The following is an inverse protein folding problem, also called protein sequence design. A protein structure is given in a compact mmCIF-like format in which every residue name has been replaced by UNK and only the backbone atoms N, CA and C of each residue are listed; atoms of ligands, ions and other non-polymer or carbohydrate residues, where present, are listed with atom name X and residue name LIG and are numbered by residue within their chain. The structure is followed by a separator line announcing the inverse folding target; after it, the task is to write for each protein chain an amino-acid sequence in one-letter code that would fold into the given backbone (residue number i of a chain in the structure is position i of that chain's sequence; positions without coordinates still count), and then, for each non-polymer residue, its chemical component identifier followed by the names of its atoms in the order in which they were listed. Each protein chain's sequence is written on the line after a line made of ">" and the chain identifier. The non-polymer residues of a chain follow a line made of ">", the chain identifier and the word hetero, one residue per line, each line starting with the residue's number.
data_IF_082285535955
#
_entry.id   IF_082285535955
#
_cell.length_a   1.000
_cell.length_b   1.000
_cell.length_c   1.000
_cell.angle_alpha   90.00
_cell.angle_beta   90.00
_cell.angle_gamma   90.00
#
_symmetry.space_group_name_H-M   'P 1'
#
loop_
_entity.id
_entity.type
_entity.pdbx_description
1 polymer ?
#
# COMPACT_ATOMS: atom_id res chain seq x y z
N UNK A 1 -19.96 11.86 14.92
CA UNK A 1 -20.08 13.40 14.73
C UNK A 1 -18.78 13.33 13.60
N UNK A 2 -18.07 13.41 13.05
CA UNK A 2 -17.18 13.70 12.00
C UNK A 2 -16.49 14.72 11.70
N UNK A 3 -15.42 15.36 12.60
CA UNK A 3 -14.82 16.70 12.10
C UNK A 3 -14.61 16.65 10.90
N UNK A 4 -15.34 17.41 10.61
CA UNK A 4 -15.01 17.66 8.69
C UNK A 4 -13.84 18.64 8.61
N UNK A 5 -13.34 19.32 9.85
CA UNK A 5 -12.83 20.39 9.83
C UNK A 5 -10.89 19.79 9.36
N UNK A 6 -11.11 18.31 9.60
CA UNK A 6 -9.98 17.73 9.47
C UNK A 6 -9.31 17.81 7.89
N UNK A 7 -9.72 18.33 6.83
CA UNK A 7 -10.24 18.29 5.40
C UNK A 7 -9.88 19.06 4.94
N UNK A 8 -9.66 20.69 5.17
CA UNK A 8 -9.20 21.79 4.63
C UNK A 8 -7.51 21.71 3.89
N UNK A 9 -7.87 21.80 2.65
CA UNK A 9 -6.17 21.78 2.03
C UNK A 9 -5.65 23.37 2.37
N UNK A 10 -4.56 22.45 2.88
CA UNK A 10 -3.18 23.35 3.22
C UNK A 10 -2.69 23.74 1.47
N UNK A 11 -2.39 24.61 1.19
CA UNK A 11 -1.23 24.70 0.17
C UNK A 11 -0.36 24.68 0.09
N UNK A 12 0.59 23.78 -0.54
CA UNK A 12 1.98 23.70 -0.31
C UNK A 12 2.90 24.98 -0.86
N UNK A 13 1.77 26.11 -1.27
CA UNK A 13 3.15 27.46 -1.79
C UNK A 13 4.26 27.82 -0.58
N UNK A 14 5.40 27.51 -1.02
CA UNK A 14 6.53 27.97 0.05
C UNK A 14 6.94 26.62 1.09
N UNK A 15 6.78 26.06 0.85
CA UNK A 15 7.46 24.47 1.59
C UNK A 15 8.84 24.41 1.10
N UNK A 16 9.85 23.91 2.20
CA UNK A 16 11.23 23.80 1.73
C UNK A 16 11.85 22.33 2.35
N UNK A 17 11.67 21.40 2.07
CA UNK A 17 12.24 20.04 2.29
C UNK A 17 13.80 20.25 2.73
N UNK A 18 14.44 19.94 3.72
CA UNK A 18 15.72 19.36 3.92
C UNK A 18 16.28 18.45 4.74
N UNK A 19 17.09 18.00 4.12
CA UNK A 19 17.46 16.21 4.20
C UNK A 19 18.86 16.42 4.85
N UNK A 20 18.92 15.63 5.70
CA UNK A 20 20.10 14.96 6.74
C UNK A 20 20.52 14.25 6.99
N UNK A 21 21.80 13.47 7.05
CA UNK A 21 22.24 12.03 7.39
C UNK A 21 21.92 11.89 8.98
N UNK A 22 21.59 10.65 9.09
CA UNK A 22 21.25 10.55 10.43
C UNK A 22 22.67 9.09 10.98
N UNK A 23 22.77 9.48 11.95
CA UNK A 23 24.01 8.15 12.64
C UNK A 23 23.28 6.89 12.74
N UNK A 24 22.35 6.42 13.31
CA UNK A 24 21.18 5.72 13.78
C UNK A 24 20.07 6.09 13.77
N UNK A 25 19.23 5.04 13.15
CA UNK A 25 18.15 4.68 13.26
C UNK A 25 17.45 3.21 14.48
N UNK A 26 17.47 3.13 15.54
CA UNK A 26 17.24 1.98 16.04
C UNK A 26 16.01 1.30 15.63
N UNK A 27 14.76 1.87 15.54
CA UNK A 27 13.42 1.71 15.63
C UNK A 27 13.18 2.36 14.74
N UNK A 28 12.21 2.36 13.46
CA UNK A 28 11.85 3.13 12.73
C UNK A 28 10.01 3.70 13.11
N UNK A 29 9.49 2.67 13.94
CA UNK A 29 8.67 2.69 14.67
C UNK A 29 8.34 4.03 15.93
N UNK A 30 9.28 4.23 16.49
CA UNK A 30 9.58 5.41 17.15
C UNK A 30 9.48 6.91 16.48
N UNK A 31 9.94 7.28 15.18
CA UNK A 31 9.24 8.62 14.46
C UNK A 31 8.03 8.19 13.75
N UNK A 32 7.35 7.28 14.11
CA UNK A 32 5.52 7.44 13.63
C UNK A 32 5.34 8.51 14.64
N UNK A 33 4.34 9.74 13.88
CA UNK A 33 3.57 9.99 15.11
C UNK A 33 2.27 10.02 14.54
N UNK A 34 1.24 10.55 15.58
CA UNK A 34 -0.06 10.03 15.85
C UNK A 34 -0.93 10.03 14.48
N UNK A 35 -0.66 11.28 13.51
CA UNK A 35 -1.20 11.16 12.27
C UNK A 35 0.00 10.78 11.49
N UNK A 36 1.08 9.83 11.96
CA UNK A 36 1.76 9.92 10.29
C UNK A 36 1.72 8.54 10.04
N UNK A 37 2.40 8.55 9.23
CA UNK A 37 2.07 7.37 7.97
C UNK A 37 4.08 6.40 8.51
N UNK A 38 3.64 5.41 8.34
CA UNK A 38 4.74 3.93 8.09
C UNK A 38 4.67 3.36 6.98
N UNK A 39 5.98 2.95 6.62
CA UNK A 39 6.01 1.74 5.31
C UNK A 39 7.58 1.29 6.05
N UNK A 40 7.35 0.28 5.88
CA UNK A 40 8.94 -0.96 6.31
C UNK A 40 8.10 -2.09 5.51
N UNK A 41 9.92 -2.26 5.52
CA UNK A 41 9.92 -3.55 4.90
C UNK A 41 11.54 -3.83 5.05
N UNK A 42 12.05 -5.36 5.72
CA UNK A 42 12.50 -5.93 6.15
C UNK A 42 14.07 -4.74 7.21
N UNK A 43 13.43 -4.00 7.67
CA UNK A 43 14.00 -2.47 8.56
C UNK A 43 14.22 -1.58 7.90
N UNK A 44 13.82 -1.54 6.34
CA UNK A 44 14.08 -0.42 5.79
C UNK A 44 12.86 0.13 5.36
N UNK A 45 12.59 1.41 4.98
CA UNK A 45 11.51 2.21 4.97
C UNK A 45 11.44 3.70 5.27
N UNK A 46 10.46 4.13 5.69
CA UNK A 46 10.23 5.32 6.28
C UNK A 46 9.03 5.49 7.20
N UNK A 47 9.48 6.20 8.20
CA UNK A 47 8.30 6.63 9.21
C UNK A 47 8.04 8.10 9.27
N UNK A 48 6.61 8.81 9.12
CA UNK A 48 6.11 10.40 9.06
C UNK A 48 5.94 10.47 10.16
N UNK A 49 5.53 11.81 10.83
CA UNK A 49 5.19 12.65 11.72
C UNK A 49 4.99 14.14 11.26
N UNK A 50 4.00 14.84 12.12
CA UNK A 50 3.17 15.97 11.57
C UNK A 50 2.50 15.99 10.01
N UNK A 51 1.92 17.42 9.80
CA UNK A 51 1.18 17.20 8.53
C UNK A 51 2.00 19.03 8.18
N UNK A 52 2.71 18.65 6.98
CA UNK A 52 2.74 20.15 6.42
C UNK A 52 1.94 20.38 4.96
N UNK A 53 1.30 19.45 4.55
CA UNK A 53 0.30 20.20 3.71
C UNK A 53 -0.56 18.36 3.68
N UNK A 54 -2.09 18.68 3.43
CA UNK A 54 -3.11 17.99 1.97
C UNK A 54 -3.24 18.07 1.45
N UNK A 55 -3.18 17.34 -0.04
CA UNK A 55 -2.75 17.20 -1.01
C UNK A 55 -4.18 16.42 -1.50
N UNK A 56 -4.97 16.93 -2.73
CA UNK A 56 -5.66 15.62 -3.44
C UNK A 56 -4.80 14.88 -4.60
N UNK A 57 -4.57 13.35 -4.17
CA UNK A 57 -3.98 12.52 -5.00
C UNK A 57 -3.82 12.71 -6.41
N UNK A 58 -4.55 13.46 -6.76
CA UNK A 58 -4.16 13.69 -8.77
C UNK A 58 -3.58 15.12 -8.26
N UNK A 59 -3.27 15.75 -7.54
CA UNK A 59 -2.13 17.09 -7.90
C UNK A 59 -0.76 16.78 -6.82
N UNK A 60 -0.83 15.77 -6.70
CA UNK A 60 0.76 15.36 -5.60
C UNK A 60 1.58 15.56 -6.38
N UNK A 61 2.19 14.94 -7.61
CA UNK A 61 3.32 15.74 -8.23
C UNK A 61 3.55 17.13 -8.79
N UNK A 62 2.33 17.75 -9.20
CA UNK A 62 2.18 19.40 -9.40
C UNK A 62 2.98 19.89 -8.13
N UNK A 63 2.15 19.40 -6.76
CA UNK A 63 2.49 20.17 -5.72
C UNK A 63 3.72 19.89 -5.15
N UNK A 64 4.25 18.74 -5.28
CA UNK A 64 5.85 18.09 -4.66
C UNK A 64 6.70 18.72 -5.65
N UNK A 65 6.24 19.34 -7.14
CA UNK A 65 6.98 19.69 -8.20
C UNK A 65 7.75 21.18 -7.26
N UNK A 66 6.65 22.08 -6.60
CA UNK A 66 6.78 23.20 -5.74
C UNK A 66 7.77 23.00 -5.06
N UNK A 67 7.83 22.53 -4.47
CA UNK A 67 8.74 22.36 -2.57
C UNK A 67 10.20 22.26 -3.20
N UNK A 68 11.06 23.27 -2.59
CA UNK A 68 12.08 23.22 -2.60
C UNK A 68 13.31 22.67 -1.81
N UNK A 69 13.88 22.01 -2.63
CA UNK A 69 14.39 20.58 -1.81
C UNK A 69 16.17 20.92 -1.77
N UNK A 70 16.51 20.80 -0.16
CA UNK A 70 18.18 21.20 -0.15
C UNK A 70 18.19 19.64 0.59
N UNK A 71 18.44 18.16 -0.21
CA UNK A 71 18.72 17.05 -0.07
C UNK A 71 20.23 16.76 0.21
N UNK A 72 21.25 16.29 1.38
CA UNK A 72 22.59 16.16 1.05
C UNK A 72 22.77 14.17 0.91
N UNK A 73 21.39 13.62 0.99
CA UNK A 73 21.49 12.25 0.64
C UNK A 73 20.91 11.82 -0.46
N UNK A 74 20.33 12.15 -1.26
CA UNK A 74 19.93 11.99 -2.86
C UNK A 74 19.38 10.38 -2.65
N UNK A 75 18.48 9.91 -2.12
CA UNK A 75 18.30 8.23 -1.83
C UNK A 75 16.88 8.49 -2.37
N UNK A 76 16.23 7.28 -2.96
CA UNK A 76 14.66 6.82 -2.82
C UNK A 76 14.13 7.29 -1.76
N UNK A 77 12.91 7.98 -1.12
CA UNK A 77 12.39 9.07 -0.04
C UNK A 77 13.18 9.76 0.85
N UNK A 78 14.12 10.22 -0.37
CA UNK A 78 14.28 11.90 0.51
C UNK A 78 13.87 12.93 0.01
N UNK A 79 14.13 13.62 0.56
CA UNK A 79 13.43 15.02 0.10
C UNK A 79 11.93 15.54 0.06
N UNK A 80 11.21 15.93 -0.91
CA UNK A 80 9.61 15.91 -0.46
C UNK A 80 9.09 14.51 -0.79
N UNK A 81 8.22 14.19 -0.06
CA UNK A 81 7.45 12.77 -0.40
C UNK A 81 5.97 13.42 0.06
N UNK A 82 5.38 12.58 -0.42
CA UNK A 82 3.69 12.36 -0.55
C UNK A 82 3.50 10.99 -0.11
N UNK A 83 2.97 10.34 1.24
CA UNK A 83 1.81 9.54 1.91
C UNK A 83 1.11 9.31 2.17
N UNK A 84 0.33 7.74 2.39
CA UNK A 84 -1.07 7.97 2.41
C UNK A 84 -1.70 6.52 1.83
N UNK A 85 -3.07 6.55 2.56
CA UNK A 85 -3.65 5.28 1.94
C UNK A 85 -4.67 5.97 0.64
N UNK A 86 -4.82 4.93 -0.44
CA UNK A 86 -5.63 4.64 -1.34
C UNK A 86 -7.17 3.91 -0.92
N UNK A 87 -7.95 4.58 -1.31
CA UNK A 87 -9.45 3.92 -1.31
C UNK A 87 -9.37 2.83 -1.85
N UNK A 88 -10.24 1.77 -1.29
CA UNK A 88 -10.78 0.75 -2.54
C UNK A 88 -11.70 1.02 -3.40
N UNK A 89 -12.05 1.42 -3.54
CA UNK A 89 -13.11 2.69 -4.30
C UNK A 89 -12.23 3.11 -5.27
N UNK A 90 -12.15 3.03 -6.86
CA UNK A 90 -11.72 4.10 -7.65
C UNK A 90 -11.92 5.21 -7.78
N UNK A 91 -13.95 5.68 -7.58
CA UNK A 91 -14.11 6.78 -7.75
C UNK A 91 -14.23 7.90 -6.63
N UNK A 92 -13.79 6.79 -5.37
CA UNK A 92 -13.69 7.98 -3.60
C UNK A 92 -12.32 9.43 -4.32
N UNK A 93 -12.58 9.90 -3.57
CA UNK A 93 -11.24 10.73 -3.53
C UNK A 93 -10.46 10.66 -2.49
N UNK A 94 -9.20 10.67 -2.77
CA UNK A 94 -8.24 10.17 -1.60
C UNK A 94 -7.17 11.24 -1.91
N UNK A 95 -6.56 11.64 -0.64
CA UNK A 95 -5.93 13.07 -0.34
C UNK A 95 -4.71 12.40 0.53
N UNK A 96 -3.73 12.48 -0.06
CA UNK A 96 -2.29 12.29 0.38
C UNK A 96 -1.89 13.20 1.68
N UNK A 97 -0.65 13.08 2.35
CA UNK A 97 -0.06 13.90 3.14
C UNK A 97 1.70 14.50 2.78
N UNK A 98 1.70 15.52 2.23
CA UNK A 98 3.13 15.74 2.68
C UNK A 98 3.52 16.01 4.41
N UNK A 99 4.12 15.38 4.81
CA UNK A 99 5.20 15.25 5.98
C UNK A 99 5.11 15.88 6.95
N UNK A 100 5.31 16.98 7.94
CA UNK A 100 6.32 17.80 8.23
C UNK A 100 8.30 17.26 8.67
N UNK A 101 7.45 15.61 8.93
CA UNK A 101 9.01 15.17 9.28
C UNK A 101 8.75 13.94 8.38
N UNK A 102 10.20 13.32 7.55
CA UNK A 102 10.37 11.89 7.63
C UNK A 102 11.81 11.41 8.12
N UNK A 103 11.47 10.05 9.11
CA UNK A 103 12.45 9.49 9.01
C UNK A 103 13.03 8.48 7.99
N UNK A 104 13.89 8.07 7.55
CA UNK A 104 14.38 7.14 6.84
C UNK A 104 15.35 6.23 6.87
N UNK A 105 15.34 4.99 6.28
CA UNK A 105 16.35 4.20 6.56
C UNK A 105 16.47 3.43 5.66
N UNK A 106 17.34 3.32 4.63
CA UNK A 106 17.87 2.36 3.21
C UNK A 106 18.02 0.58 3.55
N UNK A 107 17.71 0.12 2.69
CA UNK A 107 18.51 -1.48 2.44
C UNK A 107 20.02 -1.60 3.20
N UNK A 108 20.89 0.05 2.27
CA UNK A 108 22.28 -0.66 2.91
C UNK A 108 22.61 -0.07 4.64
N UNK A 109 21.43 0.24 5.33
CA UNK A 109 21.44 0.70 6.44
C UNK A 109 21.73 2.54 6.55
N UNK A 110 21.63 3.03 5.56
CA UNK A 110 21.75 4.42 5.61
C UNK A 110 20.45 5.45 6.51
N UNK A 111 20.89 6.06 7.57
CA UNK A 111 19.35 6.57 7.94
C UNK A 111 19.54 8.68 7.82
N UNK A 112 18.70 8.85 7.72
CA UNK A 112 18.40 10.01 7.03
C UNK A 112 17.23 11.25 8.25
N UNK A 113 17.07 11.99 7.91
CA UNK A 113 15.71 12.67 8.60
C UNK A 113 15.55 14.01 7.44
N UNK A 114 14.46 14.49 6.86
CA UNK A 114 13.93 14.90 5.92
C UNK A 114 12.57 16.20 7.19
N UNK A 115 13.06 17.19 6.73
CA UNK A 115 11.97 18.55 7.73
C UNK A 115 11.03 19.29 6.21
N UNK A 116 10.05 19.21 6.30
CA UNK A 116 9.08 20.00 5.29
C UNK A 116 8.50 20.90 5.89
N UNK A 117 8.53 21.97 5.64
CA UNK A 117 8.11 23.28 5.99
C UNK A 117 8.26 23.32 7.89
N UNK A 118 7.55 24.69 8.40
CA UNK A 118 8.16 25.01 9.73
C UNK A 118 8.13 23.70 10.56
N UNK A 119 9.21 24.24 11.91
CA UNK A 119 9.79 23.33 12.77
C UNK A 119 8.05 22.87 13.44
N UNK A 120 8.43 21.09 13.97
CA UNK A 120 7.61 20.69 14.36
C UNK A 120 6.99 20.90 15.42
N UNK A 121 5.76 20.68 16.33
CA UNK A 121 5.13 20.73 17.51
C UNK A 121 6.24 19.29 18.31
N UNK A 122 5.87 19.16 19.47
CA UNK A 122 6.44 17.56 19.92
C UNK A 122 6.24 17.00 19.81
N UNK A 123 5.98 15.61 19.77
CA UNK A 123 5.10 13.98 20.34
C UNK A 123 4.39 13.91 20.96
N UNK A 124 3.33 13.83 20.94
CA UNK A 124 2.25 13.68 22.04
C UNK A 124 2.72 12.38 23.04
N UNK A 125 2.48 12.41 24.42
CA UNK A 125 2.81 11.24 25.32
C UNK A 125 1.90 10.01 25.17
N UNK A 126 2.67 8.88 25.53
CA UNK A 126 2.30 7.46 24.93
C UNK A 126 0.85 7.13 25.25
N UNK A 127 0.06 6.85 24.68
CA UNK A 127 -1.39 6.60 24.95
C UNK A 127 -1.52 4.92 26.13
N UNK A 128 -2.21 5.72 27.05
CA UNK A 128 -2.57 4.12 27.91
C UNK A 128 -2.75 3.12 27.46
N UNK A 129 -2.82 1.55 27.95
CA UNK A 129 -2.55 0.05 27.22
C UNK A 129 -4.14 0.01 27.77
N UNK A 130 -4.53 -0.46 26.83
CA UNK A 130 -6.37 -1.12 26.67
C UNK A 130 -5.91 -2.41 27.36
N UNK A 131 -6.85 -2.46 28.37
CA UNK A 131 -6.96 -3.66 29.00
C UNK A 131 -7.69 -4.85 29.13
N UNK A 132 -8.73 -4.07 28.46
CA UNK A 132 -10.22 -4.65 28.60
C UNK A 132 -10.93 -4.37 26.89
N UNK A 133 -11.34 -5.72 26.01
CA UNK A 133 -11.70 -5.60 25.02
C UNK A 133 -13.00 -6.27 24.36
N UNK A 134 -13.55 -6.07 23.49
CA UNK A 134 -14.79 -6.80 23.02
C UNK A 134 -14.65 -6.61 21.43
N UNK A 135 -14.80 -8.43 21.20
CA UNK A 135 -15.05 -8.51 19.78
C UNK A 135 -16.22 -9.06 19.62
N UNK A 136 -16.58 -8.53 18.31
CA UNK A 136 -17.97 -8.52 16.97
C UNK A 136 -17.88 -9.03 15.63
N UNK A 137 -18.32 -9.97 15.07
CA UNK A 137 -18.27 -9.88 13.70
C UNK A 137 -19.66 -8.70 13.43
N UNK A 138 -19.47 -8.02 12.46
CA UNK A 138 -20.57 -7.07 12.29
C UNK A 138 -21.53 -7.71 11.31
N UNK A 139 -21.10 -8.40 10.40
CA UNK A 139 -22.13 -8.99 9.49
C UNK A 139 -22.44 -10.66 10.14
N UNK A 140 -23.63 -11.09 10.41
CA UNK A 140 -23.80 -12.55 10.91
C UNK A 140 -23.61 -13.43 10.13
N UNK A 141 -23.08 -14.68 10.34
CA UNK A 141 -22.78 -15.58 9.98
C UNK A 141 -24.21 -16.05 8.72
N UNK A 142 -24.94 -16.01 8.90
CA UNK A 142 -26.37 -16.37 7.99
C UNK A 142 -26.10 -15.28 7.07
N UNK A 143 -25.95 -14.48 6.69
CA UNK A 143 -25.60 -13.26 5.68
C UNK A 143 -24.69 -13.52 4.80
N UNK A 144 -23.89 -14.21 5.63
CA UNK A 144 -22.02 -14.20 4.96
C UNK A 144 -22.56 -15.76 4.36
N UNK A 145 -22.87 -16.65 4.86
CA UNK A 145 -22.96 -17.78 3.83
C UNK A 145 -23.87 -17.41 2.63
N UNK A 146 -25.13 -16.77 2.70
CA UNK A 146 -26.21 -16.60 1.66
C UNK A 146 -25.51 -15.40 0.46
N UNK A 147 -24.29 -14.35 1.06
CA UNK A 147 -23.80 -13.25 0.21
C UNK A 147 -22.60 -14.37 -0.76
N UNK A 148 -22.05 -15.49 0.17
CA UNK A 148 -21.40 -16.31 -0.80
C UNK A 148 -22.17 -17.37 -1.83
N UNK A 149 -23.24 -18.15 -1.06
CA UNK A 149 -24.21 -18.47 -2.16
C UNK A 149 -24.35 -17.87 -3.13
N UNK A 150 -24.96 -16.47 -3.09
CA UNK A 150 -25.38 -15.93 -4.44
C UNK A 150 -24.17 -14.90 -5.17
N UNK A 151 -22.61 -14.79 -4.71
CA UNK A 151 -21.72 -15.02 -5.44
C UNK A 151 -21.20 -16.34 -6.79
N UNK A 152 -21.64 -17.79 -6.14
CA UNK A 152 -21.52 -19.08 -6.61
C UNK A 152 -22.31 -19.04 -7.37
N UNK A 153 -23.55 -18.54 -7.06
CA UNK A 153 -24.94 -18.60 -8.37
C UNK A 153 -24.55 -17.70 -9.62
N UNK A 154 -23.80 -16.14 -9.35
CA UNK A 154 -23.22 -15.24 -10.01
C UNK A 154 -22.33 -15.71 -11.20
N UNK A 155 -21.56 -16.85 -10.55
CA UNK A 155 -20.04 -17.53 -10.91
C UNK A 155 -20.72 -18.46 -12.25
N UNK A 156 -21.85 -19.56 -12.14
CA UNK A 156 -22.24 -20.46 -12.11
C UNK A 156 -22.91 -19.89 -13.48
N UNK A 157 -23.87 -18.95 -13.44
CA UNK A 157 -24.46 -18.45 -14.45
C UNK A 157 -23.46 -17.11 -15.03
N UNK A 158 -21.90 -17.04 -14.77
CA UNK A 158 -21.19 -16.46 -16.03
C UNK A 158 -20.80 -15.05 -15.80
N UNK A 159 -21.39 -14.64 -14.89
CA UNK A 159 -21.19 -12.99 -14.39
C UNK A 159 -20.04 -12.76 -14.38
N UNK A 160 -19.25 -13.55 -13.71
CA UNK A 160 -18.03 -13.31 -13.47
C UNK A 160 -17.10 -14.68 -13.25
N UNK A 161 -15.52 -14.93 -13.37
CA UNK A 161 -15.34 -15.71 -12.93
C UNK A 161 -14.98 -15.80 -11.67
N UNK A 162 -14.57 -14.46 -10.79
CA UNK A 162 -14.17 -14.50 -9.59
C UNK A 162 -14.01 -13.45 -8.97
N UNK A 163 -14.80 -13.60 -7.79
CA UNK A 163 -14.58 -12.02 -6.95
C UNK A 163 -14.74 -12.53 -5.38
N UNK A 164 -13.88 -11.38 -4.48
CA UNK A 164 -13.35 -11.52 -3.58
C UNK A 164 -14.47 -10.60 -2.52
N UNK A 165 -15.16 -11.46 -1.38
CA UNK A 165 -16.12 -10.87 -0.50
C UNK A 165 -14.89 -10.50 0.34
N UNK A 166 -15.76 -9.79 1.38
CA UNK A 166 -14.63 -9.18 2.42
C UNK A 166 -15.96 -9.26 3.38
N UNK A 167 -15.36 -9.31 5.01
CA UNK A 167 -16.39 -9.05 6.03
C UNK A 167 -15.55 -8.03 7.45
N UNK A 168 -16.13 -7.86 8.51
CA UNK A 168 -15.75 -6.73 9.22
C UNK A 168 -15.36 -7.26 10.15
N UNK A 169 -14.44 -7.48 11.33
CA UNK A 169 -14.75 -7.85 12.57
C UNK A 169 -14.35 -6.55 13.44
N UNK A 170 -15.13 -6.06 14.70
CA UNK A 170 -15.16 -5.12 15.29
C UNK A 170 -14.06 -5.73 16.90
N UNK A 171 -13.14 -4.81 16.92
CA UNK A 171 -12.61 -4.73 18.46
C UNK A 171 -13.05 -3.57 19.47
N UNK A 172 -13.51 -3.48 20.59
CA UNK A 172 -13.76 -2.03 20.63
C UNK A 172 -13.23 -2.33 22.46
N UNK A 173 -12.19 -1.22 22.46
CA UNK A 173 -11.23 -1.41 23.78
C UNK A 173 -12.05 -0.55 24.73
N UNK A 174 -11.62 -0.60 26.36
CA UNK A 174 -11.35 0.69 27.05
C UNK A 174 -10.59 1.69 27.10
N UNK A 175 -9.66 2.04 26.12
CA UNK A 175 -8.99 2.92 25.65
C UNK A 175 -8.55 2.81 23.96
N UNK A 176 -8.28 3.93 23.52
CA UNK A 176 -7.81 3.65 21.78
C UNK A 176 -6.74 2.45 21.67
N UNK A 177 -6.55 1.85 20.81
CA UNK A 177 -5.04 1.17 20.59
C UNK A 177 -4.61 1.92 20.05
N UNK A 178 -2.68 1.85 20.77
CA UNK A 178 -1.66 2.77 20.26
C UNK A 178 -0.97 2.17 19.06
N UNK A 179 -1.29 2.26 17.88
CA UNK A 179 -0.53 2.07 16.62
C UNK A 179 0.99 1.17 16.49
N UNK A 180 1.90 2.09 17.33
CA UNK A 180 3.39 1.29 17.46
C UNK A 180 3.25 0.37 18.30
N UNK A 181 2.05 0.02 19.06
CA UNK A 181 2.02 -1.21 19.88
C UNK A 181 1.72 -2.66 19.23
N UNK A 182 0.76 -2.29 18.11
CA UNK A 182 0.52 -3.28 17.03
C UNK A 182 1.16 -3.25 16.36
N UNK A 183 2.01 -2.48 15.30
CA UNK A 183 2.91 -3.06 14.16
C UNK A 183 3.99 -3.40 14.69
N UNK A 184 4.46 -3.37 16.63
CA UNK A 184 5.53 -4.04 17.23
C UNK A 184 5.03 -5.30 16.71
N UNK A 185 3.79 -5.87 17.46
CA UNK A 185 3.03 -7.35 17.44
C UNK A 185 3.11 -8.05 16.29
N UNK A 186 2.40 -6.92 14.92
CA UNK A 186 2.60 -7.71 13.51
C UNK A 186 3.70 -7.85 13.16
N UNK A 187 5.14 -7.18 13.20
CA UNK A 187 6.35 -7.35 12.30
C UNK A 187 7.27 -8.34 13.41
N UNK A 188 6.56 -9.24 14.72
CA UNK A 188 6.94 -10.30 15.10
C UNK A 188 5.99 -11.39 14.95
N UNK A 189 4.70 -11.71 14.48
CA UNK A 189 4.01 -12.34 14.20
C UNK A 189 4.17 -13.08 13.00
N UNK A 190 4.36 -11.39 12.09
CA UNK A 190 4.19 -11.43 10.49
C UNK A 190 5.47 -11.25 9.92
N UNK A 191 6.66 -12.09 10.08
CA UNK A 191 8.48 -11.88 9.42
C UNK A 191 7.81 -11.66 7.95
N UNK A 192 8.64 -11.06 7.16
CA UNK A 192 8.83 -10.88 5.82
C UNK A 192 7.37 -9.76 4.84
N UNK A 193 6.65 -9.20 6.04
CA UNK A 193 5.23 -8.41 5.55
C UNK A 193 5.89 -7.42 5.69
N UNK A 194 5.42 -6.32 5.15
CA UNK A 194 5.59 -5.16 4.54
C UNK A 194 4.38 -3.80 6.08
N UNK A 195 5.04 -3.48 6.90
CA UNK A 195 4.77 -2.85 7.66
C UNK A 195 4.09 -1.28 7.10
N UNK A 196 2.57 -1.10 7.71
CA UNK A 196 2.29 0.31 7.02
C UNK A 196 1.40 0.66 8.58
N UNK A 197 1.27 2.01 8.36
CA UNK A 197 0.16 3.09 8.98
C UNK A 197 -0.02 4.00 8.14
N UNK A 198 -1.00 4.47 8.49
CA UNK A 198 -1.86 6.00 7.89
C UNK A 198 -3.29 6.70 8.67
N UNK A 199 -2.82 7.51 9.55
CA UNK A 199 -3.36 7.53 10.63
C UNK A 199 -4.79 6.83 11.16
N UNK A 200 -3.86 5.83 11.94
CA UNK A 200 -4.54 4.73 12.75
C UNK A 200 -4.93 3.80 12.06
N UNK A 201 -4.93 3.72 10.09
CA UNK A 201 -5.01 2.87 9.73
C UNK A 201 -3.56 1.30 10.13
N UNK A 202 -3.88 0.88 10.42
CA UNK A 202 -2.57 -0.57 10.57
C UNK A 202 -2.25 -2.10 10.05
N UNK A 203 -1.31 -2.47 9.72
CA UNK A 203 -1.23 -3.29 8.89
C UNK A 203 0.29 -3.93 8.92
N UNK A 204 0.20 -5.43 8.07
CA UNK A 204 1.18 -5.74 7.68
C UNK A 204 1.06 -6.86 6.70
N UNK A 205 1.19 -6.15 5.57
CA UNK A 205 1.23 -6.58 4.05
C UNK A 205 2.11 -7.32 3.71
N UNK A 206 1.96 -9.14 3.22
CA UNK A 206 3.19 -9.52 2.64
C UNK A 206 3.05 -9.24 0.81
N UNK A 207 1.85 -8.45 0.18
CA UNK A 207 1.56 -7.99 -0.62
C UNK A 207 2.42 -6.78 -1.24
N UNK A 208 3.25 -6.77 -2.10
CA UNK A 208 3.54 -5.28 -2.95
C UNK A 208 3.04 -5.28 -4.04
N UNK A 209 1.83 -4.21 -3.99
CA UNK A 209 1.20 -3.80 -5.31
C UNK A 209 2.42 -3.15 -6.84
N UNK A 210 2.68 -2.33 -6.19
CA UNK A 210 4.48 -1.68 -7.34
C UNK A 210 4.85 -1.13 -5.80
N UNK A 211 6.76 -1.06 -6.32
CA UNK A 211 7.84 -0.08 -6.12
C UNK A 211 8.11 0.22 -7.31
N UNK A 212 8.05 1.20 -7.41
CA UNK A 212 9.25 2.12 -8.63
C UNK A 212 10.66 2.76 -8.15
N UNK A 213 11.90 2.31 -8.34
CA UNK A 213 12.81 2.96 -8.80
C UNK A 213 13.54 3.57 -9.91
N UNK A 214 13.80 5.11 -10.29
CA UNK A 214 14.21 5.17 -11.56
C UNK A 214 12.94 5.21 -12.49
N UNK A 215 13.85 4.50 -13.58
CA UNK A 215 12.84 3.73 -14.26
C UNK A 215 12.07 2.03 -14.13
N UNK A 216 12.59 1.88 -13.19
CA UNK A 216 12.41 0.63 -13.01
C UNK A 216 11.22 0.28 -11.98
N UNK A 217 10.83 -0.64 -11.77
CA UNK A 217 9.62 -1.41 -11.19
C UNK A 217 9.36 -2.75 -10.78
N UNK A 218 8.50 -3.15 -9.84
CA UNK A 218 8.80 -4.38 -9.05
C UNK A 218 7.30 -4.47 -8.43
N UNK A 219 6.31 -5.75 -9.01
CA UNK A 219 5.04 -6.23 -8.41
C UNK A 219 5.14 -7.43 -7.51
N UNK A 220 4.67 -7.42 -6.47
CA UNK A 220 4.86 -9.27 -6.27
C UNK A 220 2.96 -9.75 -5.50
N UNK A 221 2.52 -9.68 -6.89
CA UNK A 221 0.72 -10.09 -6.98
C UNK A 221 1.15 -11.55 -6.01
N UNK A 222 -0.01 -11.72 -5.45
CA UNK A 222 -0.10 -12.64 -4.71
C UNK A 222 -1.60 -13.43 -4.67
N UNK A 223 -2.02 -14.86 -4.35
CA UNK A 223 -2.84 -15.08 -4.82
C UNK A 223 -3.19 -16.72 -4.86
N UNK A 224 -3.66 -17.18 -3.87
CA UNK A 224 -3.79 -18.88 -3.73
C UNK A 224 -2.61 -18.76 -2.17
N UNK A 225 -3.59 -19.45 -1.45
CA UNK A 225 -3.08 -19.23 0.02
C UNK A 225 -3.24 -20.58 0.94
N UNK A 226 -2.06 -20.86 1.55
CA UNK A 226 -2.36 -22.18 2.07
C UNK A 226 -1.58 -22.30 3.40
N UNK A 227 -2.66 -22.60 4.35
CA UNK A 227 -1.72 -22.40 6.05
C UNK A 227 -0.63 -23.97 6.06
N UNK A 228 0.09 -23.34 6.90
CA UNK A 228 1.34 -24.38 7.22
C UNK A 228 2.30 -23.95 7.93
N UNK A 229 3.32 -24.78 8.46
CA UNK A 229 4.85 -24.54 8.73
C UNK A 229 6.18 -24.88 8.19
N UNK A 230 5.52 -26.73 7.29
CA UNK A 230 6.08 -27.57 6.49
C UNK A 230 6.35 -27.09 5.23
N UNK A 231 7.10 -26.51 4.51
CA UNK A 231 7.64 -25.77 3.20
C UNK A 231 6.89 -26.74 2.09
N UNK A 232 7.44 -27.80 2.54
CA UNK A 232 7.81 -28.63 1.39
C UNK A 232 6.09 -29.10 0.84
N UNK A 233 5.49 -29.43 2.36
CA UNK A 233 3.70 -29.82 2.38
C UNK A 233 2.83 -28.92 2.10
N UNK A 234 3.02 -27.38 2.02
CA UNK A 234 2.28 -26.02 1.68
C UNK A 234 2.48 -25.93 0.58
N UNK A 235 3.83 -26.13 0.00
CA UNK A 235 4.48 -25.84 -1.87
C UNK A 235 3.67 -26.87 -2.37
N UNK A 236 3.64 -28.55 -1.95
CA UNK A 236 2.67 -29.36 -2.69
C UNK A 236 1.39 -29.12 -3.00
N UNK A 237 0.55 -29.04 -1.91
CA UNK A 237 -0.81 -28.23 -1.68
C UNK A 237 -1.22 -27.37 -2.74
N UNK A 238 -0.37 -26.17 -2.85
CA UNK A 238 -0.60 -25.08 -3.93
C UNK A 238 -0.32 -25.57 -5.19
N UNK A 239 0.90 -26.21 -5.31
CA UNK A 239 0.86 -26.96 -6.93
C UNK A 239 0.11 -27.69 -6.99
N UNK A 240 -0.56 -28.47 -6.39
CA UNK A 240 -1.77 -29.63 -6.80
C UNK A 240 -3.06 -28.67 -7.23
N UNK A 241 -3.75 -27.43 -6.47
CA UNK A 241 -4.26 -26.90 -6.68
C UNK A 241 -4.29 -26.49 -8.04
N UNK A 242 -5.35 -27.06 -9.07
CA UNK A 242 -5.86 -25.97 -10.24
C UNK A 242 -6.47 -25.15 -10.48
N UNK A 243 -7.40 -24.97 -8.84
CA UNK A 243 -8.02 -23.37 -8.27
C UNK A 243 -7.22 -22.69 -7.95
N UNK A 244 -6.08 -22.62 -7.14
CA UNK A 244 -5.23 -21.64 -6.65
C UNK A 244 -4.23 -21.13 -8.18
N UNK A 245 -4.18 -22.20 -8.62
CA UNK A 245 -3.03 -21.64 -10.15
C UNK A 245 -4.15 -20.90 -11.01
N UNK A 246 -5.15 -21.31 -11.00
CA UNK A 246 -6.08 -20.69 -12.10
C UNK A 246 -5.98 -19.22 -11.28
N UNK A 247 -6.49 -18.81 -10.21
CA UNK A 247 -6.71 -17.55 -9.28
C UNK A 247 -5.41 -17.00 -9.51
N UNK A 248 -4.48 -17.55 -9.25
CA UNK A 248 -2.89 -16.94 -9.32
C UNK A 248 -2.44 -16.40 -11.02
N UNK A 249 -3.16 -16.61 -12.31
CA UNK A 249 -3.36 -16.69 -13.14
C UNK A 249 -3.74 -15.62 -13.44
N UNK A 250 -5.09 -15.01 -13.33
CA UNK A 250 -5.82 -14.02 -13.66
C UNK A 250 -5.53 -13.15 -12.79
N UNK A 251 -4.63 -12.68 -11.84
CA UNK A 251 -4.32 -12.04 -11.40
C UNK A 251 -2.49 -10.62 -11.82
N UNK A 252 -1.95 -12.09 -12.45
CA UNK A 252 -0.61 -11.63 -13.10
C UNK A 252 -0.74 -11.05 -14.51
N UNK A 253 -1.95 -12.14 -15.71
CA UNK A 253 -2.39 -11.32 -16.48
C UNK A 253 -2.88 -10.53 -16.37
N UNK A 254 -3.79 -10.14 -15.73
CA UNK A 254 -4.12 -8.27 -15.60
C UNK A 254 -3.30 -7.64 -14.63
N UNK A 255 -2.62 -7.60 -14.08
CA UNK A 255 -1.56 -6.83 -14.22
C UNK A 255 -0.77 -6.43 -15.23
N UNK A 256 0.28 -8.02 -16.12
CA UNK A 256 0.27 -7.69 -17.28
C UNK A 256 0.16 -6.81 -18.00
N UNK A 257 -1.42 -6.83 -18.25
CA UNK A 257 -2.43 -6.69 -19.38
C UNK A 257 -2.23 -4.70 -18.91
N UNK A 258 -2.71 -4.38 -17.42
CA UNK A 258 -2.99 -3.19 -17.07
C UNK A 258 -1.94 -2.12 -16.97
N UNK A 259 -0.50 -2.66 -16.97
CA UNK A 259 0.70 -1.88 -16.78
C UNK A 259 1.69 -2.30 -18.81
N UNK A 260 1.08 -3.36 -19.95
CA UNK A 260 1.35 -3.25 -20.72
C UNK A 260 1.78 -1.91 -21.96
N UNK A 261 0.59 -1.39 -21.29
CA UNK A 261 0.90 0.40 -22.57
C UNK A 261 1.62 1.32 -21.96
N UNK A 262 2.45 1.57 -21.03
CA UNK A 262 3.66 1.79 -20.49
C UNK A 262 4.66 1.37 -19.89
N UNK A 263 5.04 0.16 -20.21
CA UNK A 263 6.71 -0.25 -20.22
C UNK A 263 7.19 -0.78 -21.26
N UNK A 264 8.85 0.21 -21.13
CA UNK A 264 9.66 -0.81 -22.34
C UNK A 264 9.72 -2.24 -22.33
N UNK A 265 10.10 -2.69 -20.73
CA UNK A 265 10.12 -4.17 -20.59
C UNK A 265 9.54 -4.61 -19.62
N UNK A 266 8.82 -5.82 -19.75
CA UNK A 266 8.32 -6.61 -18.83
C UNK A 266 8.54 -8.02 -18.66
N UNK A 267 9.06 -8.18 -17.35
CA UNK A 267 9.67 -10.17 -16.76
C UNK A 267 8.01 -10.43 -16.19
N UNK A 268 7.87 -11.62 -16.51
CA UNK A 268 6.81 -12.51 -15.72
C UNK A 268 6.92 -13.87 -15.62
N UNK A 269 7.92 -14.83 -15.13
CA UNK A 269 8.11 -15.99 -14.78
C UNK A 269 6.94 -16.86 -15.15
N UNK A 270 6.86 -17.72 -15.91
CA UNK A 270 6.39 -18.92 -15.99
C UNK A 270 5.87 -19.88 -15.25
N UNK A 271 6.42 -19.94 -14.11
CA UNK A 271 5.72 -20.66 -12.71
C UNK A 271 6.05 -19.69 -11.84
N UNK A 272 5.40 -19.61 -10.60
CA UNK A 272 4.84 -18.73 -9.19
C UNK A 272 5.90 -19.67 -8.85
N UNK A 273 6.56 -18.89 -7.59
CA UNK A 273 6.94 -19.58 -6.46
C UNK A 273 6.13 -19.38 -5.10
N UNK A 274 6.57 -20.28 -4.03
CA UNK A 274 5.86 -20.35 -3.07
C UNK A 274 6.51 -19.52 -1.80
N UNK A 275 5.93 -18.43 -1.44
CA UNK A 275 6.30 -17.52 -0.31
C UNK A 275 5.73 -17.48 0.63
N UNK A 276 6.69 -18.02 2.21
CA UNK A 276 5.82 -17.88 3.51
C UNK A 276 5.95 -16.60 4.35
N UNK A 277 4.62 -16.10 4.52
CA UNK A 277 4.82 -14.84 5.70
C UNK A 277 3.89 -15.57 7.14
N UNK A 278 4.84 -15.72 7.82
CA UNK A 278 3.97 -16.65 9.81
C UNK A 278 3.93 -17.62 9.43
N UNK A 279 2.48 -18.04 9.48
CA UNK A 279 1.71 -19.22 9.78
C UNK A 279 1.37 -19.64 7.89
N UNK A 280 1.36 -18.62 6.87
CA UNK A 280 0.49 -19.03 5.45
C UNK A 280 1.54 -18.73 4.72
N UNK A 281 1.49 -19.59 3.50
CA UNK A 281 2.14 -19.29 2.46
C UNK A 281 1.02 -19.04 1.17
N UNK A 282 1.70 -18.13 0.15
CA UNK A 282 1.08 -17.78 -0.71
C UNK A 282 1.57 -18.38 -1.81
N UNK A 283 1.44 -18.37 -3.05
CA UNK A 283 1.60 -18.63 -4.58
C UNK A 283 2.40 -16.77 -5.24
N UNK A 284 3.31 -16.55 -5.43
CA UNK A 284 3.79 -15.29 -5.39
C UNK A 284 4.74 -15.72 -7.25
N UNK A 285 4.15 -14.36 -8.05
CA UNK A 285 5.03 -14.08 -9.78
C UNK A 285 5.36 -12.91 -9.30
N UNK A 286 6.98 -12.75 -8.77
CA UNK A 286 7.82 -11.78 -9.33
C UNK A 286 7.26 -10.95 -10.83
N UNK A 287 6.52 -9.77 -10.80
CA UNK A 287 6.52 -8.90 -12.43
C UNK A 287 7.89 -7.78 -11.96
N UNK A 288 8.69 -7.97 -13.08
CA UNK A 288 9.72 -6.70 -13.04
C UNK A 288 9.76 -6.10 -14.31
N UNK A 289 9.88 -5.47 -14.45
CA UNK A 289 10.25 -4.33 -16.04
C UNK A 289 11.03 -2.78 -15.70
N UNK A 290 11.20 -2.09 -16.82
CA UNK A 290 11.44 -0.34 -17.06
C UNK A 290 10.29 -0.16 -17.86
N UNK A 291 9.75 1.34 -17.13
CA UNK A 291 8.73 1.78 -17.97
C UNK A 291 9.20 2.80 -19.24
N UNK A 292 8.37 2.91 -20.41
CA UNK A 292 8.81 3.66 -21.68
C UNK A 292 8.82 5.23 -21.19
N UNK A 293 9.34 6.03 -21.68
CA UNK A 293 9.46 7.20 -21.64
C UNK A 293 8.01 7.48 -22.50
N UNK A 294 7.37 8.32 -21.58
CA UNK A 294 5.62 9.00 -22.14
C UNK A 294 6.31 9.73 -23.34
N UNK A 295 5.39 9.45 -24.61
CA UNK A 295 5.37 10.25 -25.62
C UNK A 295 5.14 12.33 -25.56
N UNK A 296 5.83 13.16 -25.47
CA UNK A 296 5.80 14.51 -25.13
C UNK A 296 4.50 15.23 -25.26
N UNK A 297 3.72 15.01 -26.69
CA UNK A 297 2.34 15.38 -27.13
C UNK A 297 1.24 14.42 -25.97
N UNK A 298 1.45 13.70 -25.38
CA UNK A 298 0.33 12.52 -25.42
C UNK A 298 0.90 13.04 -23.30
N UNK A 299 1.67 13.57 -22.74
CA UNK A 299 1.76 14.42 -21.63
C UNK A 299 0.97 15.87 -22.02
N UNK A 300 0.90 16.60 -22.73
CA UNK A 300 0.37 17.99 -23.11
C UNK A 300 -1.11 17.36 -23.14
N UNK A 301 -1.82 16.59 -23.33
CA UNK A 301 -2.95 16.13 -23.65
C UNK A 301 -4.07 15.92 -21.86
N UNK A 302 -2.89 15.61 -21.08
CA UNK A 302 -2.96 15.31 -20.38
C UNK A 302 -3.13 16.35 -19.14
N UNK A 303 -2.52 16.83 -19.52
CA UNK A 303 -2.55 18.48 -18.56
C UNK A 303 -0.90 18.25 -17.71
N UNK A 304 -0.35 17.06 -17.89
CA UNK A 304 0.58 16.92 -17.01
C UNK A 304 1.59 18.08 -17.07
N UNK A 305 2.17 18.60 -16.07
CA UNK A 305 3.27 19.38 -15.56
C UNK A 305 4.67 18.93 -16.39
N UNK A 306 5.63 19.97 -16.82
CA UNK A 306 6.74 19.23 -17.54
C UNK A 306 7.94 18.99 -16.91
N UNK A 307 7.56 17.72 -16.32
CA UNK A 307 8.63 16.69 -15.43
C UNK A 307 8.63 15.69 -15.56
N UNK A 308 7.59 14.96 -15.76
CA UNK A 308 7.67 13.17 -15.83
C UNK A 308 7.56 12.82 -17.13
N UNK A 309 8.77 12.00 -17.62
CA UNK A 309 8.65 11.97 -18.97
C UNK A 309 8.21 10.21 -18.93
N UNK A 310 7.67 10.09 -17.60
CA UNK A 310 7.96 8.75 -16.95
C UNK A 310 6.50 8.42 -16.31
N UNK A 311 5.59 7.72 -16.00
CA UNK A 311 4.95 7.16 -14.94
C UNK A 311 5.37 6.87 -13.62
N UNK A 312 4.38 8.02 -12.44
CA UNK A 312 5.10 7.67 -11.41
C UNK A 312 4.32 6.44 -10.54
N UNK A 313 4.91 5.89 -9.56
CA UNK A 313 4.47 5.14 -8.44
C UNK A 313 3.45 5.04 -8.33
N UNK A 314 2.32 6.47 -8.22
CA UNK A 314 1.03 6.21 -8.02
C UNK A 314 0.12 6.30 -9.22
N UNK A 315 1.06 6.69 -10.61
CA UNK A 315 -0.18 6.15 -11.55
C UNK A 315 0.43 4.70 -11.66
N UNK A 316 1.32 3.66 -11.64
CA UNK A 316 0.73 2.58 -11.63
C UNK A 316 0.43 2.13 -10.98
N UNK A 317 0.65 2.57 -9.62
CA UNK A 317 -0.54 1.93 -8.22
C UNK A 317 -1.97 2.25 -8.91
N UNK A 318 -2.19 3.50 -9.56
CA UNK A 318 -3.90 3.95 -10.21
C UNK A 318 -4.66 2.67 -11.35
N UNK A 319 -3.68 2.42 -12.14
CA UNK A 319 -3.73 1.41 -13.18
C UNK A 319 -3.66 -0.07 -12.56
N UNK A 320 -3.39 -0.63 -11.52
CA UNK A 320 -3.21 -1.60 -10.88
C UNK A 320 -4.53 -2.25 -10.43
N UNK A 321 -4.82 -0.78 -9.42
CA UNK A 321 -5.82 -1.42 -8.26
C UNK A 321 -7.23 -0.85 -9.22
N UNK A 322 -8.11 -1.51 -7.93
CA UNK A 322 -7.84 -2.92 -7.45
C UNK A 322 -7.38 -3.80 -8.07
N UNK A 323 -6.78 -5.08 -7.82
CA UNK A 323 -5.96 -6.16 -8.79
C UNK A 323 -6.92 -7.39 -8.43
N UNK A 324 -7.11 -8.37 -9.16
CA UNK A 324 -7.89 -9.45 -9.29
C UNK A 324 -8.05 -10.24 -7.86
N UNK A 325 -6.51 -10.21 -7.19
CA UNK A 325 -6.53 -10.36 -6.05
C UNK A 325 -7.61 -10.14 -4.62
N UNK A 326 -7.79 -8.98 -4.66
CA UNK A 326 -8.74 -8.35 -3.75
C UNK A 326 -10.23 -8.08 -4.36
N UNK A 327 -10.69 -7.58 -5.74
CA UNK A 327 -11.59 -7.11 -6.50
C UNK A 327 -12.52 -8.64 -6.95
N UNK A 328 -11.93 -9.27 -8.09
CA UNK A 328 -11.95 -10.26 -8.89
C UNK A 328 -11.84 -10.10 -10.53
N UNK A 329 -12.87 -10.96 -11.62
CA UNK A 329 -12.58 -11.70 -12.45
C UNK A 329 -14.15 -11.65 -13.40
N UNK A 330 -14.16 -10.50 -14.18
CA UNK A 330 -13.50 -9.31 -14.95
C UNK A 330 -13.74 -8.62 -13.96
N UNK A 331 -12.49 -7.48 -13.52
CA UNK A 331 -12.68 -6.53 -12.44
C UNK A 331 -14.03 -5.75 -12.21
N UNK A 332 -14.69 -4.99 -13.27
CA UNK A 332 -15.76 -4.08 -13.10
C UNK A 332 -16.87 -4.94 -12.66
N UNK A 333 -16.90 -6.29 -13.49
CA UNK A 333 -18.26 -6.91 -13.04
C UNK A 333 -18.25 -7.22 -11.16
N UNK A 334 -16.70 -7.99 -10.76
CA UNK A 334 -16.97 -8.10 -9.86
C UNK A 334 -16.95 -7.19 -8.69
N UNK A 335 -16.67 -5.58 -9.18
CA UNK A 335 -16.82 -4.13 -8.10
C UNK A 335 -18.29 -4.34 -7.81
N UNK A 336 -18.59 -4.61 -9.43
CA UNK A 336 -19.93 -4.14 -9.03
C UNK A 336 -20.95 -5.16 -8.53
N UNK A 337 -20.38 -6.56 -8.10
CA UNK A 337 -21.17 -7.35 -7.43
C UNK A 337 -20.69 -7.59 -5.93
N UNK A 338 -19.40 -6.56 -5.44
CA UNK A 338 -19.03 -6.52 -4.31
C UNK A 338 -19.91 -5.46 -3.81
N UNK A 339 -20.24 -4.12 -4.83
CA UNK A 339 -20.91 -3.21 -4.44
C UNK A 339 -22.85 -3.51 -3.82
N UNK A 340 -23.11 -4.59 -3.81
CA UNK A 340 -24.44 -4.99 -4.13
C UNK A 340 -24.67 -5.42 -2.58
#
# INVERSE_FOLDING_TARGET
>A
MTDRSLHAPVTADGLHAVTRTLDTVDDLLDALGPDGFIWSEGGAGLATSGVAARVPAARVAEVLATVVVDDEVQRPGTGAVAVGALPFDRDAEAVLTVPARVVGRDGDGRCWVTHIGPRLEPAPAPLPRATRFTVRSVEQRGWWEHAVEVALDDIAHGRFEKVVLAREVLVEADTPFEPRAVLRRLRSQQPGCILYADAGFVGATPELLVRRTADSFECRPMAGTAPGSVAAEVAARLSASGKDAREHRFVVEAMRDALGPVVATIAVPDTPVVEHFGSLAHLVTPILGTLAADDPAELAERGASAGAAVPSALDLARRLHPTPAVGGTPTDAALDAIRR
#
